data_IF_728625239637
#
_entry.id   IF_728625239637
#
_cell.length_a   1.000
_cell.length_b   1.000
_cell.length_c   1.000
_cell.angle_alpha   90.00
_cell.angle_beta   90.00
_cell.angle_gamma   90.00
#
_symmetry.space_group_name_H-M   'P 1'
#
loop_
_entity.id
_entity.type
_entity.pdbx_description
1 polymer ?
#
# COMPACT_ATOMS: atom_id res chain seq x y z
N UNK A 1 -2.48 -21.88 17.58
CA UNK A 1 -3.19 -22.11 19.23
C UNK A 1 -2.59 -23.80 19.37
N UNK A 2 -2.22 -24.22 20.62
CA UNK A 2 -1.62 -25.57 21.15
C UNK A 2 -3.28 -26.48 21.49
N UNK A 3 -4.23 -25.84 21.55
CA UNK A 3 -5.34 -26.06 21.55
C UNK A 3 -6.20 -26.24 20.29
N UNK A 4 -5.72 -26.42 19.32
CA UNK A 4 -6.67 -26.53 18.04
C UNK A 4 -6.67 -27.52 17.61
N UNK A 5 -7.83 -27.99 17.84
CA UNK A 5 -8.08 -29.60 17.05
C UNK A 5 -8.65 -29.67 15.84
N UNK A 6 -8.10 -30.52 14.80
CA UNK A 6 -8.85 -30.43 13.28
C UNK A 6 -10.11 -31.09 13.88
N UNK A 7 -11.46 -31.02 13.64
CA UNK A 7 -12.19 -31.47 13.45
C UNK A 7 -12.70 -31.84 11.93
N UNK A 8 -13.62 -33.06 11.29
CA UNK A 8 -13.93 -33.39 10.21
C UNK A 8 -14.60 -32.72 9.90
N UNK A 9 -14.76 -31.99 8.81
CA UNK A 9 -16.44 -31.36 8.53
C UNK A 9 -16.50 -29.61 8.73
N UNK A 10 -15.27 -29.57 10.02
CA UNK A 10 -15.37 -28.19 10.19
C UNK A 10 -14.85 -27.03 10.16
N UNK A 11 -14.52 -25.86 10.02
CA UNK A 11 -12.86 -25.31 9.41
C UNK A 11 -12.10 -25.33 10.87
N UNK A 12 -10.92 -25.30 10.20
CA UNK A 12 -9.85 -25.31 10.79
C UNK A 12 -9.64 -24.23 12.00
N UNK A 13 -8.93 -24.18 13.23
CA UNK A 13 -9.53 -23.50 14.38
C UNK A 13 -8.09 -22.69 13.92
N UNK A 14 -8.49 -21.24 14.03
CA UNK A 14 -7.61 -20.16 14.08
C UNK A 14 -8.16 -18.56 14.37
N UNK A 15 -7.79 -17.55 13.69
CA UNK A 15 -8.45 -16.12 14.28
C UNK A 15 -9.37 -16.33 13.51
N UNK A 16 -9.77 -16.99 12.07
CA UNK A 16 -10.49 -17.00 11.14
C UNK A 16 -10.73 -15.46 10.11
N UNK A 17 -9.28 -15.67 9.67
CA UNK A 17 -8.90 -14.46 8.64
C UNK A 17 -8.57 -15.49 7.67
N UNK A 18 -8.73 -15.11 6.29
CA UNK A 18 -8.71 -15.71 4.89
C UNK A 18 -7.58 -14.19 4.54
N UNK A 19 -6.47 -14.95 4.15
CA UNK A 19 -5.16 -13.83 3.13
C UNK A 19 -5.40 -14.64 1.78
N UNK A 20 -5.29 -13.63 1.18
CA UNK A 20 -5.08 -14.13 -0.83
C UNK A 20 -3.98 -13.16 -1.16
N UNK A 21 -3.13 -13.42 -1.64
CA UNK A 21 -1.48 -12.86 -1.70
C UNK A 21 -1.74 -12.74 -3.16
N UNK A 22 -0.95 -11.60 -3.99
CA UNK A 22 -0.62 -11.66 -5.39
C UNK A 22 0.24 -11.25 -5.40
N UNK A 23 1.36 -11.42 -6.35
CA UNK A 23 2.45 -11.30 -6.68
C UNK A 23 2.77 -10.53 -7.97
N UNK A 24 3.45 -9.37 -8.27
CA UNK A 24 3.57 -8.75 -9.91
C UNK A 24 5.03 -8.60 -10.25
N UNK A 25 5.54 -8.61 -11.47
CA UNK A 25 6.91 -8.32 -11.73
C UNK A 25 6.72 -8.14 -13.15
N UNK A 26 7.24 -6.92 -13.53
CA UNK A 26 7.57 -6.43 -14.58
C UNK A 26 8.78 -6.73 -15.45
N UNK A 27 8.92 -6.33 -16.77
CA UNK A 27 10.48 -6.38 -17.32
C UNK A 27 10.00 -4.96 -18.33
N UNK A 28 9.85 -4.11 -17.37
CA UNK A 28 9.88 -2.82 -17.55
C UNK A 28 11.06 -2.01 -17.14
N UNK A 29 11.69 -1.29 -17.43
CA UNK A 29 12.84 -0.69 -17.03
C UNK A 29 12.61 0.50 -15.87
N UNK A 30 11.15 0.77 -15.80
CA UNK A 30 10.70 1.05 -14.51
C UNK A 30 10.50 0.51 -13.18
N UNK A 31 10.29 -0.44 -13.57
CA UNK A 31 9.52 -1.35 -12.33
C UNK A 31 10.73 -2.51 -12.39
N UNK A 32 11.58 -3.31 -13.19
CA UNK A 32 11.94 -4.51 -13.29
C UNK A 32 12.77 -4.84 -12.15
N UNK A 33 13.62 -4.24 -11.71
CA UNK A 33 14.25 -3.87 -9.82
C UNK A 33 13.14 -3.72 -9.01
N UNK A 34 11.79 -3.96 -9.15
CA UNK A 34 11.12 -4.17 -7.76
C UNK A 34 9.79 -5.15 -7.83
N UNK A 35 9.56 -5.79 -7.21
CA UNK A 35 8.76 -6.85 -7.18
C UNK A 35 6.62 -6.20 -6.03
N UNK A 36 6.19 -6.15 -6.69
CA UNK A 36 4.54 -5.84 -5.73
C UNK A 36 4.39 -7.26 -5.22
N UNK A 37 3.72 -6.61 -3.85
CA UNK A 37 3.01 -7.73 -3.41
C UNK A 37 1.76 -6.97 -2.86
N UNK A 38 0.50 -7.56 -3.07
CA UNK A 38 -0.58 -7.22 -2.33
C UNK A 38 -1.40 -8.65 -1.69
N UNK A 39 -1.47 -8.19 -0.58
CA UNK A 39 -2.39 -9.03 0.42
C UNK A 39 -3.88 -8.05 0.55
N UNK A 40 -4.50 -9.10 0.43
CA UNK A 40 -6.02 -8.64 0.88
C UNK A 40 -6.61 -9.72 2.25
N UNK A 41 -6.80 -9.12 2.68
CA UNK A 41 -6.91 -10.01 4.42
C UNK A 41 -7.96 -9.44 5.00
N UNK A 42 -9.17 -10.66 4.96
CA UNK A 42 -10.44 -10.92 5.01
C UNK A 42 -10.89 -11.53 6.51
N UNK A 43 -11.69 -10.70 7.79
CA UNK A 43 -12.14 -11.37 8.77
C UNK A 43 -13.71 -11.93 8.40
N UNK A 44 -13.28 -13.70 8.20
CA UNK A 44 -13.94 -14.44 7.74
C UNK A 44 -14.98 -14.97 9.28
N UNK A 45 -14.09 -14.92 10.47
CA UNK A 45 -14.99 -14.91 11.54
C UNK A 45 -16.02 -14.09 12.46
N UNK A 46 -16.51 -14.98 13.39
CA UNK A 46 -18.00 -13.99 13.79
C UNK A 46 -17.73 -12.90 15.21
N UNK A 47 -16.99 -12.88 14.75
CA UNK A 47 -16.18 -11.69 15.75
C UNK A 47 -15.29 -10.95 15.38
N UNK A 48 -15.16 -9.54 16.23
CA UNK A 48 -13.77 -8.10 15.51
C UNK A 48 -12.85 -8.63 15.96
N UNK A 49 -11.51 -8.25 15.06
CA UNK A 49 -10.17 -8.13 15.41
C UNK A 49 -9.98 -6.93 16.20
N UNK A 50 -9.32 -6.40 17.27
CA UNK A 50 -9.58 -4.68 17.20
C UNK A 50 -7.88 -4.42 17.16
N UNK A 51 -6.98 -5.20 17.20
CA UNK A 51 -5.60 -4.86 17.54
C UNK A 51 -5.16 -5.97 16.48
N UNK A 52 -5.09 -5.55 15.32
CA UNK A 52 -4.16 -6.80 13.83
C UNK A 52 -2.98 -5.78 13.53
N UNK A 53 -1.75 -6.52 13.78
CA UNK A 53 -0.55 -5.93 12.60
C UNK A 53 -0.17 -6.81 11.59
N UNK A 54 0.51 -5.99 10.71
CA UNK A 54 0.85 -6.86 9.39
C UNK A 54 2.50 -5.99 9.41
N UNK A 55 3.02 -7.54 9.30
CA UNK A 55 4.76 -7.28 9.34
C UNK A 55 5.66 -8.40 8.50
N UNK A 56 6.42 -7.78 8.15
CA UNK A 56 7.74 -8.95 8.11
C UNK A 56 8.41 -9.13 8.75
N UNK A 57 9.18 -10.14 9.14
CA UNK A 57 10.72 -10.90 9.52
C UNK A 57 11.27 -11.47 8.44
N UNK A 58 12.57 -10.53 8.25
CA UNK A 58 13.52 -10.63 6.89
C UNK A 58 14.98 -11.46 7.76
N UNK A 59 15.34 -12.26 7.48
CA UNK A 59 16.61 -12.89 7.64
C UNK A 59 17.20 -12.47 6.36
N UNK A 60 18.03 -11.26 6.28
CA UNK A 60 18.79 -10.65 5.50
C UNK A 60 19.99 -11.74 5.08
N UNK A 61 20.62 -11.67 3.82
CA UNK A 61 21.99 -12.53 3.71
C UNK A 61 22.48 -11.70 2.46
N UNK A 62 22.53 -11.00 2.14
CA UNK A 62 22.57 -9.69 0.79
C UNK A 62 24.25 -10.29 0.58
N UNK A 63 23.86 -10.81 -0.70
CA UNK A 63 25.66 -11.23 -1.21
C UNK A 63 25.62 -12.75 -0.48
N UNK A 64 24.96 -13.17 -0.20
CA UNK A 64 25.31 -14.70 0.75
C UNK A 64 26.53 -15.33 1.47
N UNK A 65 26.31 -13.73 2.44
CA UNK A 65 27.22 -13.97 3.27
C UNK A 65 27.24 -12.87 4.52
N UNK A 66 25.92 -13.33 4.97
CA UNK A 66 24.91 -12.50 6.36
C UNK A 66 25.45 -12.50 7.48
N UNK A 67 26.71 -12.11 7.46
CA UNK A 67 27.76 -11.55 8.79
C UNK A 67 28.28 -10.33 8.80
N UNK A 68 27.21 -9.53 7.87
CA UNK A 68 27.65 -8.09 8.22
C UNK A 68 26.68 -7.43 7.13
N UNK A 69 25.55 -7.89 7.23
CA UNK A 69 24.56 -6.91 6.94
C UNK A 69 24.01 -6.12 8.12
N UNK A 70 23.03 -5.11 7.23
CA UNK A 70 22.62 -4.22 8.51
C UNK A 70 21.66 -3.74 7.59
N UNK A 71 20.73 -2.91 8.18
CA UNK A 71 19.53 -2.06 7.87
C UNK A 71 18.77 -1.16 8.59
N UNK A 72 18.24 -0.50 8.11
CA UNK A 72 17.44 0.97 8.61
C UNK A 72 15.98 1.06 8.07
N UNK A 73 15.13 2.13 8.86
CA UNK A 73 14.64 2.35 8.08
C UNK A 73 14.23 4.14 7.94
N UNK A 74 13.01 4.07 6.64
CA UNK A 74 12.40 5.45 6.71
C UNK A 74 10.81 5.92 6.61
N UNK A 75 10.32 6.32 8.10
CA UNK A 75 9.00 6.17 7.93
C UNK A 75 8.24 7.01 7.29
N UNK A 76 9.01 8.51 6.87
CA UNK A 76 8.32 9.49 5.72
C UNK A 76 8.05 8.75 4.93
N UNK A 77 8.63 7.64 4.04
CA UNK A 77 8.41 7.15 2.76
C UNK A 77 7.92 5.68 3.14
N UNK A 78 7.60 4.91 4.73
CA UNK A 78 7.44 4.02 4.96
C UNK A 78 8.11 2.69 4.39
N UNK A 79 9.48 2.77 4.33
CA UNK A 79 10.23 1.78 3.98
C UNK A 79 11.22 1.67 5.12
N UNK A 80 11.45 -0.01 4.82
CA UNK A 80 12.75 -0.64 5.46
C UNK A 80 13.61 -1.30 4.23
N UNK A 81 14.71 -0.81 4.43
CA UNK A 81 16.00 -1.38 3.84
C UNK A 81 17.29 -2.17 4.43
N UNK A 82 17.83 -2.69 3.79
CA UNK A 82 19.07 -3.48 4.22
C UNK A 82 20.45 -3.63 3.05
N UNK A 83 21.44 -3.23 3.43
CA UNK A 83 22.58 -3.26 2.89
C UNK A 83 23.80 -4.18 3.85
N UNK A 84 24.86 -4.92 2.57
CA UNK A 84 26.04 -5.29 3.35
C UNK A 84 26.99 -4.35 3.35
N UNK A 85 27.48 -4.37 4.91
CA UNK A 85 28.23 -2.77 5.04
C UNK A 85 29.75 -2.65 4.08
N UNK A 86 30.18 -3.84 4.33
CA UNK A 86 30.99 -3.81 3.08
C UNK A 86 31.01 -4.14 1.46
N UNK A 87 30.04 -3.98 1.23
CA UNK A 87 29.76 -3.72 0.10
C UNK A 87 30.01 -5.07 -1.08
N UNK A 88 30.41 -6.21 -0.36
CA UNK A 88 31.04 -7.34 -1.12
C UNK A 88 30.59 -8.60 -0.40
N UNK A 89 30.14 -9.07 -1.20
CA UNK A 89 29.34 -10.54 -1.13
C UNK A 89 29.89 -11.38 -1.01
N UNK A 90 30.06 -12.64 -0.87
CA UNK A 90 30.41 -14.21 -1.04
C UNK A 90 30.93 -14.24 -2.61
N UNK A 91 32.19 -14.92 -2.65
CA UNK A 91 32.81 -14.72 -3.59
C UNK A 91 33.85 -13.19 -4.43
N UNK A 92 33.36 -12.24 -3.71
CA UNK A 92 33.92 -10.97 -3.74
C UNK A 92 32.85 -9.95 -4.70
N UNK A 93 31.64 -10.56 -5.17
CA UNK A 93 31.03 -9.74 -5.99
C UNK A 93 30.46 -8.28 -5.07
N UNK A 94 30.20 -7.49 -5.91
CA UNK A 94 29.41 -6.23 -4.84
C UNK A 94 27.50 -6.84 -5.08
N UNK A 95 27.72 -6.13 -4.17
CA UNK A 95 26.25 -6.36 -3.59
C UNK A 95 25.14 -5.15 -3.62
N UNK A 96 24.40 -5.44 -3.46
CA UNK A 96 23.02 -3.97 -3.77
C UNK A 96 22.55 -4.25 -2.33
N UNK A 97 21.15 -3.08 -2.58
CA UNK A 97 20.61 -3.01 -1.40
C UNK A 97 19.35 -3.63 -2.00
N UNK A 98 18.49 -3.66 -0.46
CA UNK A 98 16.76 -4.70 -0.70
C UNK A 98 16.15 -4.01 0.00
N UNK A 99 15.34 -3.37 -0.31
CA UNK A 99 14.04 -2.41 0.53
C UNK A 99 12.89 -3.32 0.39
N UNK A 100 11.90 -3.13 1.52
CA UNK A 100 10.83 -3.28 1.61
C UNK A 100 10.06 -1.79 1.95
N UNK A 101 8.97 -1.50 0.98
CA UNK A 101 7.93 -0.50 1.07
C UNK A 101 6.67 -0.57 1.16
N UNK A 102 6.26 -0.47 1.99
CA UNK A 102 4.34 -0.10 2.10
C UNK A 102 4.22 0.93 1.00
N UNK A 103 3.44 0.91 -0.19
CA UNK A 103 2.43 1.66 -1.03
C UNK A 103 1.58 1.85 -1.04
N UNK A 104 1.02 0.88 -0.08
CA UNK A 104 -0.28 1.24 0.78
C UNK A 104 -0.37 0.51 2.02
N UNK A 105 -0.37 1.28 3.28
CA UNK A 105 -0.64 0.34 4.59
C UNK A 105 -2.18 0.20 4.49
N UNK A 106 -2.21 -0.93 6.28
CA UNK A 106 -3.78 -0.25 6.75
C UNK A 106 -3.77 0.34 7.00
N UNK A 107 -5.38 1.20 7.17
CA UNK A 107 -6.15 1.87 7.67
C UNK A 107 -6.33 2.52 9.18
N UNK A 108 -6.76 4.03 9.83
CA UNK A 108 -7.34 3.93 10.99
C UNK A 108 -8.93 4.82 10.79
N UNK A 109 -10.12 3.95 9.98
CA UNK A 109 -10.96 5.08 9.67
C UNK A 109 -11.88 5.46 10.80
N UNK A 110 -11.26 5.30 11.89
CA UNK A 110 -12.54 5.18 13.23
C UNK A 110 -11.49 5.94 14.87
N UNK A 111 -10.77 7.14 14.36
CA UNK A 111 -9.49 7.04 15.75
C UNK A 111 -9.95 8.97 15.17
N UNK A 112 -10.65 9.75 15.17
CA UNK A 112 -10.29 11.08 14.34
C UNK A 112 -9.10 11.70 14.22
N UNK A 113 -8.33 11.39 13.48
CA UNK A 113 -6.81 11.78 13.88
C UNK A 113 -6.95 11.79 12.20
N UNK A 114 -5.96 12.44 11.30
CA UNK A 114 -5.79 12.30 10.18
C UNK A 114 -4.07 11.70 10.44
N UNK A 115 -3.90 10.36 10.11
CA UNK A 115 -2.86 9.48 10.24
C UNK A 115 -2.15 9.45 9.35
N UNK A 116 -2.17 10.15 8.45
CA UNK A 116 -1.32 9.91 7.07
C UNK A 116 -0.56 11.59 6.47
N UNK A 117 -1.26 12.48 7.37
CA UNK A 117 -1.06 13.67 7.16
C UNK A 117 -1.36 14.50 6.00
N UNK A 118 -2.68 13.91 5.25
CA UNK A 118 -3.22 14.58 3.99
C UNK A 118 -4.06 15.61 3.64
N UNK A 119 -4.10 15.82 4.75
CA UNK A 119 -5.86 16.81 5.25
C UNK A 119 -6.96 16.30 6.19
N UNK A 120 -7.61 15.05 5.47
CA UNK A 120 -8.16 14.40 5.29
C UNK A 120 -8.41 13.84 7.21
N UNK A 121 -9.64 12.81 7.26
CA UNK A 121 -9.87 12.04 8.65
C UNK A 121 -10.48 11.08 8.72
N UNK A 122 -10.18 9.97 8.83
CA UNK A 122 -10.97 8.40 9.16
C UNK A 122 -11.18 8.34 7.64
N UNK A 123 -10.63 8.47 6.75
CA UNK A 123 -10.84 8.30 5.54
C UNK A 123 -11.40 6.20 5.30
N UNK A 124 -12.16 5.82 3.97
CA UNK A 124 -12.64 5.00 4.25
C UNK A 124 -13.04 4.48 2.28
N UNK A 125 -12.45 3.34 2.62
CA UNK A 125 -13.14 2.78 0.98
C UNK A 125 -13.86 1.86 1.16
N UNK A 126 -15.06 2.83 0.90
CA UNK A 126 -16.54 2.42 0.99
C UNK A 126 -17.50 3.52 -0.46
N UNK A 127 -16.51 3.55 -1.66
CA UNK A 127 -17.03 4.50 -2.49
C UNK A 127 -18.35 4.19 -2.61
N UNK A 128 -19.46 5.00 -2.22
CA UNK A 128 -20.65 5.29 -2.71
C UNK A 128 -21.07 6.73 -3.12
N UNK A 129 -20.64 7.01 -4.57
CA UNK A 129 -20.62 8.37 -4.77
C UNK A 129 -21.97 8.79 -5.16
N UNK A 130 -22.76 8.69 -4.11
CA UNK A 130 -24.12 9.19 -4.25
C UNK A 130 -24.27 10.73 -3.85
N UNK A 131 -23.53 11.57 -3.64
CA UNK A 131 -23.47 13.11 -2.99
C UNK A 131 -22.20 13.35 -3.76
N UNK A 132 -22.80 14.70 -3.89
CA UNK A 132 -22.05 16.22 -4.65
C UNK A 132 -21.54 16.75 -3.77
N UNK A 133 -20.13 17.07 -3.28
CA UNK A 133 -19.44 17.58 -2.33
C UNK A 133 -18.94 19.06 -2.67
N UNK A 134 -19.04 20.19 -1.22
CA UNK A 134 -19.02 20.92 -1.87
C UNK A 134 -16.95 21.90 -2.01
N UNK A 135 -16.55 22.49 -3.09
CA UNK A 135 -15.16 22.46 -2.89
C UNK A 135 -14.11 22.31 -1.87
N UNK A 136 -14.53 22.55 -0.28
CA UNK A 136 -13.39 22.59 1.05
C UNK A 136 -14.29 21.68 1.66
N UNK A 137 -15.72 20.85 1.48
CA UNK A 137 -16.31 19.93 2.63
C UNK A 137 -15.44 19.00 2.73
N UNK A 138 -15.65 18.40 4.02
CA UNK A 138 -15.01 17.15 4.13
C UNK A 138 -13.07 17.46 4.55
N UNK A 139 -12.62 18.75 4.13
CA UNK A 139 -11.19 18.58 4.27
C UNK A 139 -10.96 19.29 5.59
N UNK A 140 -10.47 18.42 6.74
CA UNK A 140 -10.54 18.79 7.78
C UNK A 140 -9.04 19.62 8.28
N UNK A 141 -8.06 19.64 7.37
CA UNK A 141 -7.15 20.66 7.36
C UNK A 141 -6.33 21.12 6.10
N UNK A 142 -7.03 21.96 5.48
CA UNK A 142 -7.08 22.59 4.17
C UNK A 142 -5.54 22.95 3.99
N UNK A 143 -4.57 23.38 4.74
CA UNK A 143 -3.13 23.52 4.35
C UNK A 143 -2.22 22.25 4.03
N UNK A 144 -2.39 20.73 4.77
CA UNK A 144 -2.05 19.73 4.66
C UNK A 144 -2.51 19.57 3.08
N UNK A 145 -3.81 19.26 3.06
CA UNK A 145 -4.55 18.93 1.98
C UNK A 145 -3.96 19.78 0.40
N UNK A 146 -3.97 20.44 0.65
CA UNK A 146 -3.57 21.53 -0.35
C UNK A 146 -1.80 20.95 -0.74
N UNK A 147 -1.03 21.18 0.08
CA UNK A 147 0.46 20.41 0.00
C UNK A 147 0.50 19.05 -0.08
N UNK A 148 -0.26 17.92 0.12
CA UNK A 148 -0.26 17.00 -0.58
C UNK A 148 -0.52 16.75 -1.74
N UNK A 149 -1.67 16.95 -1.96
CA UNK A 149 -2.31 16.92 -3.85
C UNK A 149 -1.61 17.80 -4.35
N UNK A 150 -1.27 18.99 -4.50
CA UNK A 150 -0.01 19.84 -4.59
C UNK A 150 -1.66 20.59 -5.66
N UNK A 151 -2.14 21.16 -4.96
CA UNK A 151 -3.07 21.53 -5.48
C UNK A 151 -3.32 22.96 -5.02
N UNK A 152 -4.19 24.04 -5.71
CA UNK A 152 -3.86 25.60 -5.11
C UNK A 152 -5.38 25.75 -4.91
N UNK A 153 -6.36 26.29 -3.86
CA UNK A 153 -7.81 26.68 -3.47
C UNK A 153 -8.46 26.70 -4.84
N UNK A 154 -8.05 27.50 -5.89
CA UNK A 154 -8.78 27.62 -7.29
C UNK A 154 -8.81 26.27 -7.91
N UNK A 155 -8.52 25.21 -7.61
CA UNK A 155 -8.19 23.60 -8.39
C UNK A 155 -9.77 23.11 -7.37
N UNK A 156 -10.15 23.79 -6.16
CA UNK A 156 -11.55 22.73 -5.76
C UNK A 156 -12.47 23.28 -6.49
N UNK A 157 -13.24 22.33 -6.51
CA UNK A 157 -14.88 22.76 -6.78
C UNK A 157 -15.79 21.82 -6.42
N UNK A 158 -16.57 22.14 -6.45
CA UNK A 158 -18.02 21.31 -6.45
C UNK A 158 -18.16 20.17 -7.34
N UNK A 159 -18.22 18.74 -7.17
CA UNK A 159 -17.87 17.27 -7.84
C UNK A 159 -18.69 16.56 -7.20
N UNK A 160 -18.64 15.88 -8.25
CA UNK A 160 -19.13 14.28 -7.34
C UNK A 160 -17.69 13.59 -6.96
N UNK A 161 -18.17 13.17 -5.75
CA UNK A 161 -16.87 12.15 -5.08
C UNK A 161 -17.02 11.28 -5.30
N UNK A 162 -16.61 10.71 -6.33
CA UNK A 162 -16.27 9.23 -6.71
C UNK A 162 -15.55 8.09 -5.96
N UNK A 163 -14.65 8.73 -5.21
CA UNK A 163 -13.53 7.80 -4.58
C UNK A 163 -13.08 8.56 -3.15
N UNK A 164 -13.72 9.31 -3.02
CA UNK A 164 -13.77 10.46 -1.94
C UNK A 164 -12.74 10.24 -0.93
N UNK A 165 -11.85 10.92 -1.78
CA UNK A 165 -10.37 11.92 -1.87
C UNK A 165 -10.83 13.18 -2.02
N UNK A 166 -11.98 13.92 -2.81
CA UNK A 166 -11.91 15.08 -2.59
C UNK A 166 -11.58 16.41 -3.75
N UNK A 167 -11.05 15.30 -4.88
CA UNK A 167 -9.90 15.72 -5.64
C UNK A 167 -11.04 15.77 -6.97
N UNK A 168 -10.50 16.22 -8.23
CA UNK A 168 -11.26 15.82 -9.84
C UNK A 168 -10.94 14.56 -10.33
N UNK A 169 -9.66 14.31 -9.85
CA UNK A 169 -9.04 13.86 -10.81
C UNK A 169 -9.19 11.97 -11.60
N UNK A 170 -10.07 11.18 -10.39
CA UNK A 170 -9.97 10.11 -11.05
C UNK A 170 -11.66 9.55 -11.90
N UNK A 171 -11.20 10.28 -13.14
CA UNK A 171 -11.96 9.93 -14.31
C UNK A 171 -12.98 10.63 -14.82
N UNK A 172 -13.68 11.73 -13.50
CA UNK A 172 -14.20 12.32 -13.54
C UNK A 172 -14.67 13.99 -14.46
N UNK A 173 -13.20 14.20 -14.52
CA UNK A 173 -13.11 15.33 -15.38
C UNK A 173 -11.40 15.19 -16.36
N UNK A 174 -11.88 14.52 -17.26
CA UNK A 174 -9.94 13.59 -18.21
C UNK A 174 -9.35 15.34 -18.58
N UNK A 175 -10.36 16.43 -18.99
CA UNK A 175 -9.74 17.54 -19.63
C UNK A 175 -9.10 18.52 -18.71
N UNK A 176 -9.45 18.22 -18.14
CA UNK A 176 -9.39 19.06 -16.07
C UNK A 176 -9.85 20.55 -16.28
N UNK A 177 -10.88 20.75 -16.92
CA UNK A 177 -11.51 21.77 -16.76
C UNK A 177 -12.70 22.52 -15.86
N UNK A 178 -13.09 21.31 -15.58
CA UNK A 178 -13.81 21.35 -14.37
C UNK A 178 -15.18 21.50 -14.48
N UNK A 179 -15.80 20.66 -15.72
CA UNK A 179 -17.17 20.34 -16.35
C UNK A 179 -17.41 19.56 -17.21
N UNK A 180 -18.26 18.51 -16.35
CA UNK A 180 -18.24 16.97 -16.98
C UNK A 180 -18.76 17.25 -18.71
N UNK A 181 -18.36 16.63 -19.31
CA UNK A 181 -18.62 16.76 -20.84
C UNK A 181 -19.20 15.15 -21.19
N UNK A 182 -19.98 15.33 -22.25
CA UNK A 182 -20.50 14.36 -23.14
C UNK A 182 -19.12 13.68 -23.99
N UNK A 183 -17.98 14.07 -24.01
CA UNK A 183 -17.22 14.01 -25.30
C UNK A 183 -15.89 13.33 -24.44
N UNK A 184 -16.12 13.63 -22.87
CA UNK A 184 -14.93 12.51 -21.43
C UNK A 184 -15.95 11.16 -21.25
N UNK A 185 -16.77 10.79 -21.85
CA UNK A 185 -17.89 9.67 -21.67
C UNK A 185 -16.88 8.25 -22.05
N UNK A 186 -16.00 8.48 -23.35
CA UNK A 186 -15.47 7.38 -24.19
C UNK A 186 -14.43 6.76 -22.92
N UNK A 187 -14.39 6.68 -21.06
CA UNK A 187 -14.06 6.04 -20.17
C UNK A 187 -14.18 6.17 -18.81
N UNK A 188 -15.49 6.91 -18.66
CA UNK A 188 -15.55 6.86 -17.18
C UNK A 188 -17.10 6.31 -16.91
N UNK A 189 -18.24 7.01 -17.67
CA UNK A 189 -19.40 6.94 -17.47
C UNK A 189 -19.91 5.92 -18.12
N UNK A 190 -18.99 4.61 -17.69
CA UNK A 190 -19.52 3.32 -18.82
C UNK A 190 -20.50 2.39 -18.36
N UNK A 191 -21.20 2.73 -17.28
CA UNK A 191 -22.27 2.12 -16.43
C UNK A 191 -21.90 1.01 -15.55
N UNK A 192 -22.66 0.05 -14.97
CA UNK A 192 -22.84 -0.87 -14.22
C UNK A 192 -21.86 -2.00 -14.56
N UNK A 193 -22.10 -2.47 -15.81
CA UNK A 193 -21.64 -3.49 -16.72
C UNK A 193 -19.95 -3.17 -17.12
N UNK A 194 -19.95 -2.20 -16.97
CA UNK A 194 -18.00 -1.54 -17.07
C UNK A 194 -17.47 -2.13 -19.02
N UNK A 195 -18.82 -1.86 -19.36
CA UNK A 195 -18.77 -2.10 -21.26
C UNK A 195 -19.22 -0.98 -21.45
N UNK A 196 -18.65 0.21 -21.98
CA UNK A 196 -18.90 1.39 -22.80
C UNK A 196 -18.44 1.55 -23.96
N UNK A 197 -19.34 2.34 -25.06
CA UNK A 197 -18.84 2.66 -26.55
C UNK A 197 -17.60 2.16 -26.95
N UNK A 198 -17.45 1.13 -27.69
CA UNK A 198 -16.02 1.29 -28.90
C UNK A 198 -15.48 -0.27 -28.12
N UNK A 199 -15.85 -0.48 -27.14
CA UNK A 199 -15.52 -1.61 -26.04
C UNK A 199 -15.88 -3.18 -26.85
N UNK A 200 -15.44 -4.20 -26.55
CA UNK A 200 -15.55 -5.54 -27.37
C UNK A 200 -16.95 -5.70 -26.40
N UNK A 201 -18.24 -6.33 -27.30
CA UNK A 201 -19.39 -6.75 -26.52
C UNK A 201 -20.38 -5.65 -26.14
N UNK A 202 -19.83 -3.99 -26.78
CA UNK A 202 -20.97 -3.41 -26.56
C UNK A 202 -22.15 -3.36 -27.46
N UNK A 203 -23.23 -3.39 -26.68
CA UNK A 203 -24.47 -3.65 -27.55
C UNK A 203 -25.67 -2.49 -27.67
N UNK A 204 -25.38 -1.34 -27.03
CA UNK A 204 -25.70 0.23 -26.94
C UNK A 204 -25.78 0.33 -25.20
N UNK A 205 -25.86 1.22 -24.67
CA UNK A 205 -26.39 1.68 -23.48
C UNK A 205 -27.26 0.67 -22.42
N UNK A 206 -26.96 0.52 -21.66
CA UNK A 206 -27.05 0.13 -20.36
C UNK A 206 -28.36 0.15 -20.10
N UNK A 207 -29.75 -0.97 -19.66
CA UNK A 207 -31.34 -0.89 -19.62
C UNK A 207 -31.35 -0.14 -18.80
N UNK A 208 -30.73 0.09 -17.64
CA UNK A 208 -30.87 0.50 -15.69
C UNK A 208 -30.39 1.73 -16.31
N UNK A 209 -30.13 2.32 -17.14
CA UNK A 209 -29.33 3.96 -17.12
C UNK A 209 -28.31 4.42 -16.59
N UNK A 210 -27.17 3.74 -15.87
CA UNK A 210 -26.68 3.71 -15.02
C UNK A 210 -25.60 3.93 -16.55
N UNK A 211 -25.84 4.04 -17.69
CA UNK A 211 -24.74 4.39 -18.23
C UNK A 211 -25.06 6.16 -19.23
N UNK A 212 -23.95 6.72 -19.22
CA UNK A 212 -23.66 7.94 -19.90
C UNK A 212 -25.02 8.54 -19.10
N UNK A 213 -24.91 8.59 -17.87
CA UNK A 213 -26.02 9.23 -17.54
C UNK A 213 -25.09 11.06 -16.40
N UNK A 214 -24.13 10.80 -16.50
CA UNK A 214 -23.06 12.00 -16.14
C UNK A 214 -22.97 12.32 -14.63
N UNK A 215 -23.26 11.11 -14.02
CA UNK A 215 -22.54 11.08 -12.62
C UNK A 215 -22.51 9.10 -12.18
N UNK A 216 -21.48 8.98 -11.42
CA UNK A 216 -21.02 7.65 -10.86
C UNK A 216 -22.38 6.77 -10.58
N UNK A 217 -22.57 5.70 -10.60
CA UNK A 217 -23.39 5.10 -10.31
C UNK A 217 -22.87 3.58 -9.17
N UNK A 218 -23.77 3.97 -7.32
CA UNK A 218 -23.85 2.77 -7.01
C UNK A 218 -24.59 1.60 -6.98
N UNK A 219 -24.68 0.69 -6.98
CA UNK A 219 -25.70 -0.59 -6.89
C UNK A 219 -25.38 -1.43 -5.79
N UNK A 220 -26.10 -1.37 -4.27
CA UNK A 220 -26.06 -2.06 -3.26
C UNK A 220 -25.84 -3.69 -3.37
N UNK A 221 -24.52 -4.06 -3.15
CA UNK A 221 -24.38 -5.55 -3.32
C UNK A 221 -23.43 -5.50 -4.85
N UNK A 222 -23.81 -4.45 -5.54
CA UNK A 222 -22.83 -5.21 -6.83
C UNK A 222 -21.42 -4.46 -6.62
N UNK A 223 -21.89 -3.08 -5.99
CA UNK A 223 -20.58 -2.05 -6.27
C UNK A 223 -21.07 -0.74 -7.08
N UNK A 224 -19.83 0.44 -6.70
CA UNK A 224 -19.92 1.04 -7.47
C UNK A 224 -19.18 0.93 -9.27
N UNK A 225 -20.02 1.52 -10.10
CA UNK A 225 -19.14 1.75 -11.83
C UNK A 225 -18.12 1.32 -11.97
N UNK A 226 -17.45 1.04 -12.78
CA UNK A 226 -15.80 0.72 -12.43
C UNK A 226 -14.92 1.18 -12.39
N UNK A 227 -15.06 2.13 -13.05
CA UNK A 227 -13.84 3.49 -13.19
C UNK A 227 -14.00 4.21 -11.82
N UNK A 228 -15.06 4.60 -11.22
CA UNK A 228 -15.43 4.95 -9.68
C UNK A 228 -15.48 4.22 -8.77
N UNK A 229 -14.78 2.47 -8.86
CA UNK A 229 -14.70 1.67 -7.69
C UNK A 229 -13.58 1.41 -7.45
N UNK A 230 -12.43 2.31 -8.02
CA UNK A 230 -10.69 1.81 -7.88
C UNK A 230 -10.52 2.87 -6.83
N UNK A 231 -10.39 2.37 -5.71
CA UNK A 231 -10.08 3.29 -4.65
C UNK A 231 -8.74 3.44 -4.63
N UNK A 232 -8.23 4.80 -4.38
CA UNK A 232 -6.66 4.68 -4.56
C UNK A 232 -5.92 4.90 -3.29
N UNK A 233 -4.87 5.48 -2.86
CA UNK A 233 -4.07 5.31 -1.74
C UNK A 233 -4.96 6.31 -0.52
N UNK A 234 -5.44 7.25 -1.19
CA UNK A 234 -5.81 8.26 -0.50
C UNK A 234 -7.64 8.10 0.38
N UNK A 235 -8.02 7.20 -0.09
CA UNK A 235 -8.86 6.74 0.51
C UNK A 235 -8.72 5.62 2.01
N UNK A 236 -7.97 5.86 2.44
CA UNK A 236 -7.43 5.21 3.97
C UNK A 236 -6.55 5.97 4.63
N UNK A 237 -7.22 6.43 5.21
CA UNK A 237 -6.10 7.04 6.65
C UNK A 237 -4.76 6.31 7.22
N UNK A 238 -4.10 6.06 6.33
CA UNK A 238 -2.51 5.41 6.35
C UNK A 238 -2.02 4.98 7.85
N UNK A 239 -1.73 4.15 8.56
CA UNK A 239 -0.91 3.93 9.80
C UNK A 239 0.67 4.15 9.43
N UNK A 240 1.07 3.62 8.06
CA UNK A 240 2.42 3.71 7.59
C UNK A 240 3.45 2.11 8.22
N UNK A 241 4.93 2.63 8.54
CA UNK A 241 5.30 1.70 8.97
C UNK A 241 5.81 2.06 10.20
N UNK A 242 5.29 1.35 11.28
CA UNK A 242 4.73 1.90 13.30
C UNK A 242 5.93 1.00 13.57
N UNK A 243 6.25 0.15 13.30
CA UNK A 243 7.55 -1.16 14.19
C UNK A 243 8.13 -1.50 12.98
N UNK A 244 9.94 -1.00 13.55
CA UNK A 244 11.31 -1.29 13.17
C UNK A 244 12.62 -2.02 14.27
N UNK A 245 12.71 -3.34 14.14
CA UNK A 245 13.69 -3.51 14.80
C UNK A 245 14.92 -4.55 14.05
N UNK A 246 15.75 -4.50 14.59
CA UNK A 246 17.11 -5.94 14.10
C UNK A 246 18.00 -6.28 15.49
N UNK A 247 17.91 -7.65 15.44
CA UNK A 247 18.38 -8.49 16.30
C UNK A 247 19.71 -9.40 15.61
N UNK A 248 20.28 -9.70 16.44
CA UNK A 248 21.34 -11.19 16.03
C UNK A 248 20.07 -12.84 15.56
N UNK A 249 20.44 -13.33 15.03
CA UNK A 249 20.42 -14.69 15.01
C UNK A 249 21.42 -15.73 15.41
N UNK A 250 21.26 -15.97 16.97
CA UNK A 250 22.27 -16.85 16.87
C UNK A 250 22.16 -18.18 16.09
N UNK A 251 23.13 -18.33 15.89
CA UNK A 251 23.74 -19.93 15.03
C UNK A 251 23.17 -20.83 15.24
N UNK A 252 22.72 -21.28 16.56
CA UNK A 252 21.88 -22.20 17.79
C UNK A 252 20.74 -21.59 17.76
N UNK A 253 19.35 -22.15 17.69
CA UNK A 253 18.36 -21.67 18.19
C UNK A 253 17.46 -21.86 19.68
N UNK A 254 18.44 -21.41 20.25
CA UNK A 254 18.05 -21.75 22.01
C UNK A 254 18.40 -19.77 22.43
N UNK A 255 18.33 -18.84 22.13
CA UNK A 255 18.53 -17.86 23.00
C UNK A 255 16.91 -17.04 22.95
N UNK A 256 17.00 -16.68 24.09
CA UNK A 256 15.27 -15.93 24.26
C UNK A 256 14.97 -14.86 23.24
N UNK A 257 15.80 -14.12 22.66
CA UNK A 257 16.02 -13.53 21.06
C UNK A 257 15.17 -14.29 20.05
N UNK A 258 15.25 -15.24 19.80
CA UNK A 258 14.63 -16.52 18.63
C UNK A 258 12.91 -17.02 19.23
N UNK A 259 13.02 -16.94 20.90
CA UNK A 259 11.66 -17.36 21.73
C UNK A 259 10.16 -16.63 20.85
N UNK A 260 10.45 -15.56 20.23
CA UNK A 260 9.44 -14.99 19.42
C UNK A 260 8.25 -16.43 18.31
N UNK A 261 8.79 -16.89 18.06
CA UNK A 261 8.40 -17.99 17.26
C UNK A 261 7.71 -18.84 18.02
N UNK A 262 7.74 -18.73 19.39
CA UNK A 262 7.07 -19.66 20.23
C UNK A 262 6.08 -18.91 21.19
N UNK A 263 6.45 -17.97 21.09
CA UNK A 263 5.63 -16.86 22.15
C UNK A 263 4.90 -15.98 21.86
N UNK A 264 3.43 -15.81 21.15
CA UNK A 264 2.63 -15.06 20.66
C UNK A 264 2.83 -13.58 21.19
N UNK A 265 3.46 -13.20 22.62
CA UNK A 265 3.37 -11.77 23.51
C UNK A 265 4.43 -11.57 22.93
N UNK A 266 5.41 -12.24 22.47
CA UNK A 266 7.13 -11.59 22.71
C UNK A 266 6.73 -11.11 20.83
N UNK A 267 5.98 -12.13 19.93
CA UNK A 267 5.72 -11.52 18.62
C UNK A 267 5.13 -10.35 18.82
N UNK A 268 3.81 -9.76 19.29
CA UNK A 268 3.21 -9.21 19.23
C UNK A 268 4.18 -8.04 19.96
N UNK A 269 4.59 -7.79 21.10
CA UNK A 269 5.74 -6.45 21.60
C UNK A 269 6.70 -5.88 20.40
N UNK A 270 6.85 -6.75 19.08
CA UNK A 270 7.83 -6.42 18.05
C UNK A 270 6.89 -6.22 16.73
N UNK A 271 5.40 -6.75 16.41
CA UNK A 271 4.77 -6.05 15.60
C UNK A 271 3.76 -5.32 15.71
N UNK A 272 3.31 -5.24 17.01
CA UNK A 272 2.38 -4.92 17.46
C UNK A 272 2.65 -3.01 18.40
N UNK A 273 3.47 -2.83 18.19
CA UNK A 273 4.03 -1.73 18.93
C UNK A 273 4.21 -0.73 18.18
N UNK A 274 4.65 0.77 18.67
CA UNK A 274 5.08 2.03 17.74
C UNK A 274 6.17 2.15 18.81
N UNK A 275 7.25 1.24 17.55
CA UNK A 275 8.72 1.13 17.85
C UNK A 275 9.79 1.06 16.74
N UNK A 276 10.13 2.56 15.97
CA UNK A 276 11.54 2.19 15.41
C UNK A 276 12.33 3.01 16.10
N UNK A 277 13.32 1.64 15.75
CA UNK A 277 14.27 1.67 16.46
C UNK A 277 15.26 1.18 15.82
N UNK A 278 16.83 2.02 15.93
CA UNK A 278 18.28 1.83 15.23
C UNK A 278 18.71 0.20 15.75
N UNK A 279 19.57 0.04 15.02
CA UNK A 279 20.37 -1.15 15.59
C UNK A 279 21.80 -0.49 15.93
N UNK A 280 21.62 -0.45 17.34
CA UNK A 280 23.07 0.07 18.09
C UNK A 280 24.05 -1.02 18.61
N UNK A 281 23.89 -2.32 18.24
CA UNK A 281 24.47 -3.77 18.26
C UNK A 281 26.06 -3.79 17.60
N UNK A 282 26.68 -4.44 17.94
CA UNK A 282 27.40 -5.32 16.79
C UNK A 282 27.26 -6.36 16.20
N UNK A 283 27.35 -5.50 14.56
CA UNK A 283 27.03 -6.01 13.65
C UNK A 283 27.52 -7.92 13.10
N UNK A 284 26.29 -8.70 12.64
CA UNK A 284 26.66 -9.98 12.64
C UNK A 284 25.57 -10.65 12.01
N UNK A 285 25.08 -11.67 12.06
CA UNK A 285 23.98 -12.41 11.36
C UNK A 285 22.39 -11.60 12.03
N UNK A 286 21.90 -10.61 11.20
CA UNK A 286 21.11 -10.14 12.05
C UNK A 286 19.60 -10.49 10.98
N UNK A 287 18.61 -10.42 11.80
CA UNK A 287 17.34 -10.03 11.15
C UNK A 287 16.80 -9.02 11.82
N UNK A 288 15.78 -8.62 10.56
CA UNK A 288 15.22 -7.60 10.54
C UNK A 288 13.53 -7.92 10.96
N UNK A 289 12.85 -7.36 11.49
CA UNK A 289 11.10 -6.53 12.11
C UNK A 289 10.83 -5.97 11.51
N UNK A 290 9.62 -5.59 10.98
CA UNK A 290 8.94 -4.34 10.61
C UNK A 290 7.34 -4.42 10.21
N UNK A 291 6.84 -3.75 10.83
CA UNK A 291 5.53 -3.63 10.44
C UNK A 291 4.52 -2.49 10.53
N UNK A 292 2.98 -2.57 9.99
CA UNK A 292 2.50 -1.40 9.88
C UNK A 292 1.60 -1.94 10.97
N UNK A 293 0.63 -1.39 11.75
CA UNK A 293 -0.06 -1.41 12.85
C UNK A 293 -0.48 -0.81 14.05
N UNK A 294 -1.19 -1.34 15.11
CA UNK A 294 -2.39 -1.49 14.75
C UNK A 294 -3.21 -1.33 14.35
N UNK A 295 -4.49 -1.64 14.13
CA UNK A 295 -5.47 -1.49 12.78
C UNK A 295 -6.59 -1.89 13.20
N UNK A 296 -7.57 -2.27 13.22
CA UNK A 296 -8.71 -3.13 13.79
C UNK A 296 -9.31 -3.73 12.54
N UNK A 297 -9.77 -5.08 12.18
CA UNK A 297 -10.37 -5.89 11.35
C UNK A 297 -11.28 -6.01 11.90
N UNK A 298 -12.67 -5.55 11.55
CA UNK A 298 -13.91 -5.47 12.28
C UNK A 298 -14.86 -7.15 11.25
N UNK A 299 -15.24 -8.06 11.79
CA UNK A 299 -16.16 -8.81 11.30
C UNK A 299 -16.96 -8.73 9.47
N UNK A 300 -16.25 -9.61 8.76
CA UNK A 300 -16.97 -9.50 7.38
C UNK A 300 -15.73 -8.65 6.69
N UNK A 301 -15.24 -7.49 7.24
CA UNK A 301 -14.53 -6.95 6.22
C UNK A 301 -13.07 -7.03 5.82
N UNK A 302 -12.74 -6.42 4.86
CA UNK A 302 -11.26 -6.89 4.36
C UNK A 302 -10.85 -5.64 4.24
N UNK A 303 -8.75 -5.77 4.58
CA UNK A 303 -7.85 -4.69 4.71
C UNK A 303 -7.05 -5.32 3.60
N UNK A 304 -6.66 -4.74 2.49
CA UNK A 304 -5.84 -4.40 1.39
C UNK A 304 -4.50 -3.38 1.78
N UNK A 305 -3.55 -4.43 1.92
CA UNK A 305 -1.90 -4.13 2.05
C UNK A 305 -1.36 -3.90 0.75
N UNK A 306 -0.64 -3.18 0.18
CA UNK A 306 0.34 -3.09 -0.42
C UNK A 306 1.85 -3.19 -0.02
N UNK A 307 2.72 -3.80 -1.14
CA UNK A 307 3.76 -3.90 -0.51
C UNK A 307 4.90 -4.03 -1.93
N UNK A 308 6.05 -3.27 -1.77
CA UNK A 308 7.44 -3.63 -2.53
C UNK A 308 8.69 -3.58 -2.11
N UNK A 309 9.07 -4.89 -2.69
CA UNK A 309 10.39 -5.35 -2.57
C UNK A 309 11.31 -4.77 -3.51
N UNK A 310 11.78 -3.95 -3.54
CA UNK A 310 12.73 -3.24 -4.24
C UNK A 310 14.42 -3.10 -4.26
N UNK A 311 15.29 -3.22 -5.32
CA UNK A 311 16.94 -3.20 -5.15
C UNK A 311 17.12 -2.44 -6.24
N UNK A 312 18.55 -2.09 -4.97
CA UNK A 312 18.99 -1.00 -6.06
C UNK A 312 20.75 -1.04 -5.70
N UNK A 313 21.42 0.05 -6.35
CA UNK A 313 22.65 0.58 -5.96
C UNK A 313 23.18 1.72 -5.56
N UNK A 314 23.18 2.17 -4.47
CA UNK A 314 23.84 2.41 -3.47
C UNK A 314 25.10 3.29 -3.01
N UNK A 315 25.52 4.51 -3.07
CA UNK A 315 27.28 4.22 -2.39
C UNK A 315 27.66 4.13 -0.93
N UNK A 316 28.14 3.16 -0.58
CA UNK A 316 28.18 3.05 0.75
C UNK A 316 28.95 3.64 1.10
N UNK A 317 29.51 4.87 1.36
CA UNK A 317 29.53 5.91 1.90
C UNK A 317 28.54 6.43 2.30
N UNK A 318 27.15 6.86 1.85
CA UNK A 318 26.14 7.34 1.69
C UNK A 318 25.00 6.26 3.17
N UNK A 319 25.21 5.22 2.62
CA UNK A 319 24.75 4.26 3.42
C UNK A 319 25.25 3.59 4.77
N UNK A 320 26.55 3.91 4.94
CA UNK A 320 27.29 3.85 6.23
C UNK A 320 27.20 5.27 6.96
N UNK A 321 26.68 6.22 6.50
CA UNK A 321 26.72 7.99 7.14
C UNK A 321 25.73 7.74 8.41
N UNK A 322 25.79 8.58 9.06
CA UNK A 322 25.09 8.70 10.05
C UNK A 322 23.52 8.79 9.28
N UNK A 323 23.22 9.20 8.52
CA UNK A 323 21.95 9.26 7.57
C UNK A 323 21.41 8.39 6.34
N UNK A 324 21.94 7.24 6.40
CA UNK A 324 22.36 5.98 6.02
C UNK A 324 21.64 6.34 4.27
N UNK A 325 21.85 7.19 3.52
CA UNK A 325 21.39 7.85 2.56
C UNK A 325 21.21 6.78 1.50
N UNK A 326 20.18 6.29 0.73
CA UNK A 326 20.45 5.49 -0.57
C UNK A 326 19.16 6.10 -1.40
N UNK A 327 19.59 7.17 -2.10
CA UNK A 327 18.80 7.99 -3.19
C UNK A 327 18.38 7.73 -4.03
N UNK A 328 18.95 6.31 -4.74
CA UNK A 328 18.60 4.97 -5.71
C UNK A 328 17.30 4.51 -5.33
N UNK A 329 17.52 4.32 -4.30
CA UNK A 329 16.01 3.41 -3.81
C UNK A 329 15.06 4.19 -3.46
N UNK A 330 15.14 5.34 -3.10
CA UNK A 330 14.43 6.18 -2.83
C UNK A 330 14.10 6.75 -4.04
N UNK A 331 14.41 7.13 -4.87
CA UNK A 331 13.66 7.25 -6.40
C UNK A 331 12.90 6.21 -6.73
N UNK A 332 13.31 4.93 -6.27
CA UNK A 332 12.67 3.41 -7.21
C UNK A 332 11.10 3.49 -6.39
N UNK A 333 11.68 3.64 -5.06
CA UNK A 333 10.21 3.84 -3.95
C UNK A 333 9.22 5.02 -4.50
N UNK A 334 9.72 5.94 -5.09
CA UNK A 334 9.04 6.99 -5.73
C UNK A 334 8.19 6.39 -6.86
N UNK A 335 8.91 6.06 -7.85
CA UNK A 335 8.81 5.02 -9.06
C UNK A 335 7.60 3.91 -8.78
N UNK A 336 7.73 3.58 -8.19
CA UNK A 336 6.89 2.22 -7.81
C UNK A 336 5.41 2.78 -7.33
N UNK A 337 5.75 3.70 -6.11
CA UNK A 337 4.58 4.06 -5.61
C UNK A 337 3.04 4.45 -6.86
N UNK A 338 4.34 6.02 -7.95
CA UNK A 338 3.44 5.76 -8.53
C UNK A 338 2.81 5.11 -10.06
N UNK A 339 3.41 3.76 -9.85
CA UNK A 339 2.66 2.88 -10.44
C UNK A 339 1.59 2.37 -9.79
N UNK A 340 1.77 1.93 -8.88
CA UNK A 340 1.06 1.66 -7.97
C UNK A 340 -0.20 2.47 -7.90
N UNK A 341 -0.63 3.66 -7.75
CA UNK A 341 -1.57 4.67 -7.37
C UNK A 341 -2.12 5.04 -8.84
N UNK A 342 -1.66 4.45 -10.13
CA UNK A 342 -2.16 4.18 -11.33
C UNK A 342 -2.49 3.11 -11.90
N UNK A 343 -3.39 2.30 -11.11
CA UNK A 343 -3.56 0.39 -10.86
C UNK A 343 -2.25 -0.08 -11.86
N UNK A 344 -1.16 0.03 -12.20
CA UNK A 344 0.01 -0.68 -12.30
C UNK A 344 0.28 -0.07 -13.84
N UNK A 345 -0.56 0.76 -14.31
CA UNK A 345 -0.52 1.29 -15.98
C UNK A 345 1.01 2.08 -15.93
N UNK A 346 1.85 1.66 -17.10
CA UNK A 346 3.02 1.91 -16.90
C UNK A 346 2.35 3.29 -18.42
N UNK A 347 3.06 4.15 -18.34
CA UNK A 347 3.31 5.16 -19.26
C UNK A 347 3.33 4.74 -20.99
N UNK A 348 2.49 4.19 -22.02
CA UNK A 348 2.52 3.88 -23.17
C UNK A 348 3.25 4.70 -24.21
N UNK A 349 4.38 4.46 -24.84
CA UNK A 349 4.90 5.09 -26.10
C UNK A 349 3.74 5.90 -26.87
N UNK A 350 3.95 6.83 -27.44
CA UNK A 350 3.34 7.65 -28.05
C UNK A 350 2.66 6.49 -29.36
N UNK A 351 1.79 6.86 -29.75
CA UNK A 351 1.06 5.86 -30.78
C UNK A 351 1.86 6.93 -32.02
N UNK A 352 2.57 5.74 -32.91
CA UNK A 352 2.71 6.25 -34.33
C UNK A 352 2.10 7.04 -34.73
N UNK A 353 2.45 8.13 -35.38
CA UNK A 353 1.40 9.00 -36.42
C UNK A 353 0.77 8.06 -37.77
N UNK A 354 -0.31 7.86 -37.32
CA UNK A 354 -0.50 7.89 -39.22
C UNK A 354 -0.46 8.20 -40.14
N UNK A 355 0.51 7.78 -41.05
CA UNK A 355 0.57 8.62 -42.03
C UNK A 355 -0.85 8.66 -43.53
#
# INVERSE_FOLDING_TARGET
>A
KPDVTKQVGKPWGGLGLRVDVRGFQWNNPQARDAIFWEYSIANVSDYDLRDVAFGYWVDNGIGNDNADDIGYFDAEIDMSYSWDINGVGSGGLPTGIMGFAYLESPGLAYDYQDNDGDGLTDEKRDNEPTAIIGATEGITDLSSFLEFYKLEVEDLKEHWDADEDQDWQDGEDLNGDGIYQLAEYYGDDIGIDGVGPGELNYNGPDADGSECNHMPDFVEGVGCEPNFNTTDVSESDMVGLTSFRMFPVPSHAASNETEWFKNDQVMWNLVGGDTLEEFEGNISNLVEVFASGPFPLFQGRVERISMSELHSYDPLAGLNSGTHAAPALYELKRIVQVIYEKDYRFAQPPKMPTI
#
